data_IF_332398775349
#
_entry.id   IF_332398775349
#
_cell.length_a   1.000
_cell.length_b   1.000
_cell.length_c   1.000
_cell.angle_alpha   90.00
_cell.angle_beta   90.00
_cell.angle_gamma   90.00
#
_symmetry.space_group_name_H-M   'P 1'
#
loop_
_entity.id
_entity.type
_entity.pdbx_description
1 polymer ?
#
# COMPACT_ATOMS: atom_id res chain seq x y z
N UNK A 1 11.35 10.03 5.01
CA UNK A 1 10.07 9.92 5.08
C UNK A 1 9.37 9.46 3.44
N UNK A 2 9.93 10.08 2.63
CA UNK A 2 9.31 10.76 0.97
C UNK A 2 9.58 9.31 0.36
N UNK A 3 10.91 8.74 0.83
CA UNK A 3 11.06 7.32 0.28
C UNK A 3 10.29 6.38 -0.04
N UNK A 4 10.78 6.15 1.92
CA UNK A 4 9.50 4.97 2.42
C UNK A 4 7.83 5.10 1.83
N UNK A 5 7.65 6.19 1.63
CA UNK A 5 5.95 6.22 1.35
C UNK A 5 6.19 5.79 -0.34
N UNK A 6 7.23 6.47 -0.95
CA UNK A 6 7.20 5.84 -2.46
C UNK A 6 7.12 4.73 -2.85
N UNK A 7 8.44 3.74 -2.03
CA UNK A 7 8.44 2.42 -2.19
C UNK A 7 7.62 1.66 -1.41
N UNK A 8 6.63 1.90 -0.41
CA UNK A 8 5.28 1.60 -0.16
C UNK A 8 3.97 1.68 -1.30
N UNK A 9 4.15 2.53 -1.45
CA UNK A 9 3.55 2.75 -2.76
C UNK A 9 3.87 1.68 -4.20
N UNK A 10 4.79 1.95 -4.33
CA UNK A 10 5.23 1.19 -5.62
C UNK A 10 4.91 -0.43 -4.97
N UNK A 11 5.38 -1.10 -4.17
CA UNK A 11 4.81 -2.16 -3.52
C UNK A 11 3.44 -2.42 -3.43
N UNK A 12 2.60 -1.94 -3.08
CA UNK A 12 1.33 -2.06 -3.02
C UNK A 12 0.56 -1.73 -4.79
N UNK A 13 1.25 -0.87 -5.58
CA UNK A 13 0.93 -0.59 -6.75
C UNK A 13 1.31 -2.35 -7.47
N UNK A 14 2.56 -2.79 -7.88
CA UNK A 14 2.66 -3.82 -8.07
C UNK A 14 1.77 -5.26 -7.25
N UNK A 15 1.56 -5.04 -6.13
CA UNK A 15 0.66 -6.30 -5.61
C UNK A 15 -0.31 -6.08 -6.37
N UNK A 16 -1.63 -4.83 -6.36
CA UNK A 16 -2.42 -4.63 -6.95
C UNK A 16 -2.50 -4.75 -8.91
N UNK A 17 -1.09 -5.16 -9.12
CA UNK A 17 -1.42 -4.78 -10.86
C UNK A 17 -0.72 -6.75 -11.14
N UNK A 18 0.06 -7.19 -10.10
CA UNK A 18 0.08 -8.69 -10.27
C UNK A 18 -0.15 -9.53 -11.28
N UNK A 19 -0.02 -10.10 -11.98
CA UNK A 19 -0.55 -10.91 -12.71
C UNK A 19 -1.86 -11.88 -11.95
N UNK A 20 -1.01 -12.21 -11.03
CA UNK A 20 -1.94 -13.48 -10.37
C UNK A 20 -2.63 -13.15 -8.88
N UNK A 21 -2.97 -11.83 -9.10
CA UNK A 21 -4.05 -10.60 -8.29
C UNK A 21 -5.15 -10.32 -9.68
N UNK A 22 -4.73 -10.08 -10.80
CA UNK A 22 -5.70 -9.63 -11.84
C UNK A 22 -5.91 -10.76 -12.45
N UNK A 23 -5.97 -11.62 -12.53
CA UNK A 23 -6.60 -13.49 -12.68
C UNK A 23 -7.79 -13.63 -11.55
N UNK A 24 -7.41 -13.17 -10.31
CA UNK A 24 -8.98 -13.29 -9.70
C UNK A 24 -10.34 -12.73 -10.13
N UNK A 25 -9.90 -11.68 -10.66
CA UNK A 25 -11.04 -10.98 -11.41
C UNK A 25 -11.79 -11.57 -12.42
N UNK A 26 -13.58 -11.89 -12.13
CA UNK A 26 -14.32 -12.30 -12.73
C UNK A 26 -15.25 -11.08 -13.37
N UNK A 27 -15.28 -11.42 -14.70
CA UNK A 27 -15.94 -9.81 -15.49
C UNK A 27 -17.20 -9.87 -15.04
N UNK A 28 -17.71 -8.62 -14.55
CA UNK A 28 -19.19 -8.12 -13.83
C UNK A 28 -19.17 -8.68 -12.46
N UNK A 29 -18.17 -9.41 -11.92
CA UNK A 29 -18.28 -9.98 -10.39
C UNK A 29 -17.76 -9.36 -9.87
N UNK A 30 -18.17 -8.34 -8.53
CA UNK A 30 -16.74 -7.86 -7.19
C UNK A 30 -16.20 -9.72 -6.88
N UNK A 31 -15.01 -9.00 -6.52
CA UNK A 31 -13.99 -9.84 -5.80
C UNK A 31 -14.95 -10.54 -4.81
N UNK A 32 -14.06 -11.79 -4.66
CA UNK A 32 -15.21 -12.62 -2.94
C UNK A 32 -14.14 -11.93 -1.77
N UNK A 33 -14.90 -11.93 -0.29
CA UNK A 33 -14.36 -11.17 0.62
C UNK A 33 -12.90 -11.94 1.08
N UNK A 34 -12.92 -13.14 1.01
CA UNK A 34 -11.62 -13.85 0.79
C UNK A 34 -10.88 -13.48 0.10
N UNK A 35 -10.72 -12.95 -1.05
CA UNK A 35 -9.59 -12.31 -1.91
C UNK A 35 -9.84 -10.68 -1.25
N UNK A 36 -10.28 -9.83 -0.82
CA UNK A 36 -10.30 -9.23 -0.39
C UNK A 36 -9.33 -8.95 0.90
N UNK A 37 -9.31 -9.91 2.03
CA UNK A 37 -9.25 -10.28 2.89
C UNK A 37 -6.75 -10.24 2.61
N UNK A 38 -7.09 -11.03 1.32
CA UNK A 38 -5.90 -11.29 1.40
C UNK A 38 -4.72 -10.33 0.41
N UNK A 39 -5.64 -9.14 0.27
CA UNK A 39 -5.37 -7.85 -0.18
C UNK A 39 -5.22 -6.53 0.66
N UNK A 40 -4.10 -6.92 1.46
CA UNK A 40 -3.39 -5.69 2.56
C UNK A 40 -4.64 -3.87 2.27
N UNK A 41 -4.28 -3.61 1.25
CA UNK A 41 -4.56 -2.47 0.62
C UNK A 41 -6.35 -1.85 0.69
N UNK A 42 -6.88 -3.22 0.29
CA UNK A 42 -8.42 -3.35 0.27
C UNK A 42 -8.92 -3.38 1.33
N UNK A 43 -8.29 -3.79 2.67
CA UNK A 43 -8.72 -3.45 3.71
C UNK A 43 -8.88 -2.27 4.45
N UNK A 44 -8.43 -1.16 3.58
CA UNK A 44 -9.00 0.11 4.16
C UNK A 44 -9.84 0.82 3.12
N UNK A 45 -10.45 0.03 2.08
CA UNK A 45 -11.42 0.26 1.66
C UNK A 45 -12.97 0.12 2.85
N UNK A 46 -13.59 0.74 3.10
CA UNK A 46 -14.88 0.52 3.76
C UNK A 46 -15.73 -0.82 3.39
N UNK A 47 -16.30 -1.20 4.40
CA UNK A 47 -16.96 -2.05 4.39
C UNK A 47 -18.54 -2.38 2.93
N UNK A 48 -19.31 -1.10 3.09
CA UNK A 48 -20.47 -1.05 2.48
C UNK A 48 -19.97 -0.83 0.78
N UNK A 49 -18.48 -0.57 0.87
CA UNK A 49 -17.83 -0.32 -0.69
C UNK A 49 -17.23 -1.52 -1.63
N UNK A 50 -16.96 -2.51 -0.56
CA UNK A 50 -15.91 -3.76 -0.82
C UNK A 50 -16.78 -4.70 -1.72
N UNK A 51 -17.90 -4.40 -1.51
CA UNK A 51 -18.65 -5.21 -2.89
C UNK A 51 -19.14 -4.61 -4.13
N UNK A 52 -18.50 -3.22 -4.39
CA UNK A 52 -17.85 -2.70 -5.36
C UNK A 52 -16.44 -2.97 -5.91
N UNK A 53 -15.63 -3.80 -5.39
CA UNK A 53 -14.29 -3.75 -6.25
C UNK A 53 -14.54 -4.44 -7.80
N UNK A 54 -14.89 -4.15 -8.45
CA UNK A 54 -14.76 -5.16 -9.66
C UNK A 54 -13.23 -4.62 -10.13
N UNK A 55 -13.00 -5.19 -11.64
CA UNK A 55 -11.51 -5.45 -12.22
C UNK A 55 -11.50 -3.21 -12.37
N UNK A 56 -12.66 -2.78 -13.03
CA UNK A 56 -12.43 -1.21 -13.38
C UNK A 56 -12.40 -0.57 -12.27
N UNK A 57 -13.11 -1.00 -11.03
CA UNK A 57 -13.03 -0.46 -9.41
C UNK A 57 -10.72 -0.41 -8.90
N UNK A 58 -10.54 -1.53 -9.32
CA UNK A 58 -8.99 -2.01 -9.11
C UNK A 58 -7.93 -0.69 -9.98
N UNK A 59 -8.56 -1.34 -11.31
CA UNK A 59 -7.75 0.04 -12.26
C UNK A 59 -7.87 1.16 -11.98
N UNK A 60 -9.24 1.64 -11.16
CA UNK A 60 -9.03 2.99 -10.99
C UNK A 60 -8.07 3.04 -9.71
N UNK A 61 -8.23 2.16 -8.67
CA UNK A 61 -7.53 2.36 -7.79
C UNK A 61 -6.11 2.43 -7.69
N UNK A 62 -5.74 1.42 -8.65
CA UNK A 62 -4.34 1.02 -9.22
C UNK A 62 -3.41 2.44 -9.95
N UNK A 63 -4.41 3.58 -10.70
CA UNK A 63 -4.25 4.56 -11.47
C UNK A 63 -3.53 5.76 -10.32
N UNK A 64 -4.67 5.60 -9.15
CA UNK A 64 -4.48 6.57 -8.17
C UNK A 64 -3.30 6.19 -7.64
N UNK A 65 -2.73 4.96 -7.04
CA UNK A 65 -1.46 4.53 -6.18
C UNK A 65 -0.41 5.05 -7.64
N UNK A 66 -0.74 4.36 -8.92
CA UNK A 66 0.59 5.40 -9.87
C UNK A 66 0.60 6.87 -9.59
N UNK A 67 -0.54 7.82 -9.95
CA UNK A 67 -0.08 8.91 -9.49
C UNK A 67 0.43 9.59 -7.90
N UNK A 68 0.23 8.75 -7.30
CA UNK A 68 0.70 9.32 -5.92
C UNK A 68 2.26 8.68 -5.77
N UNK A 69 2.65 7.50 -6.47
CA UNK A 69 3.94 7.29 -6.53
C UNK A 69 4.55 8.04 -7.57
N UNK A 70 4.23 8.90 -8.82
CA UNK A 70 4.71 9.92 -9.32
C UNK A 70 4.74 11.01 -8.18
N UNK A 71 3.98 11.51 -7.95
CA UNK A 71 4.01 12.94 -7.33
C UNK A 71 4.92 12.52 -5.47
N UNK A 72 5.60 11.42 -5.25
CA UNK A 72 6.74 10.84 -4.24
C UNK A 72 7.83 11.12 -5.00
N UNK A 73 8.18 10.50 -6.30
CA UNK A 73 8.97 10.46 -7.04
C UNK A 73 8.91 10.90 -8.55
N UNK A 74 9.02 11.96 -8.77
CA UNK A 74 8.79 12.80 -10.40
C UNK A 74 10.01 12.67 -11.02
N UNK A 75 10.95 12.56 -10.59
CA UNK A 75 11.78 12.04 -11.50
C UNK A 75 12.10 10.18 -11.85
N UNK A 76 12.31 9.65 -11.13
CA UNK A 76 11.53 7.67 -11.23
C UNK A 76 10.68 7.55 -11.97
N UNK A 77 9.66 7.73 -11.64
CA UNK A 77 8.10 7.65 -11.87
C UNK A 77 8.25 8.43 -13.53
N UNK A 78 8.14 9.36 -13.95
CA UNK A 78 8.26 9.72 -15.49
C UNK A 78 9.06 9.21 -16.22
N UNK A 79 10.47 9.09 -15.63
CA UNK A 79 11.19 8.12 -16.80
C UNK A 79 10.52 7.30 -17.87
N UNK A 80 9.63 5.92 -17.21
CA UNK A 80 8.58 5.49 -17.77
C UNK A 80 8.01 5.88 -19.02
N UNK A 81 7.67 7.30 -18.88
CA UNK A 81 6.67 8.34 -19.26
C UNK A 81 7.20 8.87 -21.03
N UNK A 82 7.83 7.89 -21.37
CA UNK A 82 8.68 8.74 -22.38
C UNK A 82 7.12 9.35 -23.40
N UNK A 83 7.05 10.90 -23.89
CA UNK A 83 6.27 11.34 -25.08
C UNK A 83 5.40 11.98 -24.67
N UNK A 84 5.24 12.59 -23.09
CA UNK A 84 4.77 13.17 -22.05
C UNK A 84 4.97 14.49 -22.43
N UNK A 85 3.95 15.38 -22.51
CA UNK A 85 4.25 17.31 -22.66
C UNK A 85 5.04 17.25 -21.53
N UNK A 86 6.14 18.52 -21.64
CA UNK A 86 7.00 18.85 -20.89
C UNK A 86 5.89 19.68 -20.26
N UNK A 87 5.22 20.50 -20.52
CA UNK A 87 4.16 21.13 -19.35
C UNK A 87 3.44 20.62 -18.15
N UNK A 88 2.91 19.17 -18.94
CA UNK A 88 2.61 18.50 -17.82
C UNK A 88 3.44 17.85 -16.71
N UNK A 89 4.98 17.66 -17.43
CA UNK A 89 6.45 17.49 -16.04
C UNK A 89 5.89 18.64 -15.41
N UNK A 90 6.52 19.42 -15.96
CA UNK A 90 6.69 20.84 -15.06
C UNK A 90 5.62 21.01 -13.84
N UNK A 91 4.11 20.52 -14.19
CA UNK A 91 2.87 20.57 -13.16
C UNK A 91 3.26 19.43 -12.21
N UNK A 92 3.74 18.63 -12.67
CA UNK A 92 4.17 17.38 -12.03
C UNK A 92 5.20 17.89 -11.02
N UNK A 93 6.30 18.49 -11.28
CA UNK A 93 7.31 18.92 -10.20
C UNK A 93 7.12 20.05 -8.84
N UNK A 94 6.05 20.93 -9.81
CA UNK A 94 5.37 21.85 -8.97
C UNK A 94 4.36 21.11 -7.75
N UNK A 95 3.61 20.30 -8.03
CA UNK A 95 2.87 19.34 -7.43
C UNK A 95 3.26 18.74 -6.43
N UNK A 96 4.50 18.49 -6.66
CA UNK A 96 5.24 17.36 -6.15
C UNK A 96 6.46 18.34 -5.04
N UNK A 97 6.48 19.56 -5.34
CA UNK A 97 7.15 20.82 -3.95
C UNK A 97 5.95 20.94 -2.85
N UNK A 98 5.06 20.70 -3.51
CA UNK A 98 3.89 21.18 -2.32
C UNK A 98 3.39 20.00 -1.46
N UNK A 99 3.68 18.74 -1.68
CA UNK A 99 3.72 17.55 -0.91
C UNK A 99 2.63 16.81 -1.53
N UNK A 100 2.06 15.65 -1.55
CA UNK A 100 0.98 14.79 -2.07
C UNK A 100 -0.47 15.27 -0.99
N UNK A 101 -1.22 16.20 -1.70
CA UNK A 101 -2.36 16.34 -1.56
C UNK A 101 -3.24 14.95 -2.42
N UNK A 102 -4.62 14.85 -1.81
CA UNK A 102 -5.87 14.08 -2.62
C UNK A 102 -6.29 14.82 -3.84
N UNK A 103 -5.71 16.32 -3.68
CA UNK A 103 -6.33 16.85 -5.38
C UNK A 103 -4.73 17.05 -6.21
N UNK A 104 -3.70 16.66 -5.55
CA UNK A 104 -3.00 16.72 -6.41
C UNK A 104 -2.66 15.39 -7.17
N UNK A 105 -2.87 14.23 -5.90
CA UNK A 105 -3.10 13.11 -6.71
C UNK A 105 -4.01 12.95 -7.98
N UNK A 106 -5.18 13.82 -7.67
CA UNK A 106 -6.69 13.37 -9.11
C UNK A 106 -5.80 14.44 -10.18
N UNK A 107 -5.17 15.44 -9.55
CA UNK A 107 -4.42 16.10 -10.85
C UNK A 107 -3.87 15.37 -11.53
N UNK A 108 -2.79 14.90 -11.23
CA UNK A 108 -1.78 14.03 -11.63
C UNK A 108 -2.77 12.53 -12.62
N UNK A 109 -3.17 12.17 -11.63
CA UNK A 109 -4.33 10.88 -12.64
C UNK A 109 -4.77 11.48 -13.85
N UNK A 110 -5.39 12.22 -13.47
CA UNK A 110 -6.22 12.84 -14.83
C UNK A 110 -5.13 13.52 -15.85
N UNK A 111 -3.93 13.51 -15.69
CA UNK A 111 -2.93 13.94 -16.67
C UNK A 111 -2.34 12.88 -17.12
N UNK A 112 -2.53 11.11 -17.00
CA UNK A 112 -1.89 10.50 -17.56
C UNK A 112 -2.63 9.76 -18.97
N UNK A 113 -2.24 10.61 -19.73
CA UNK A 113 -2.80 10.61 -20.87
C UNK A 113 -3.42 9.53 -21.39
N UNK A 114 -2.44 8.48 -21.11
CA UNK A 114 -2.48 7.06 -21.69
C UNK A 114 -3.55 6.22 -20.71
N UNK A 115 -4.04 6.27 -19.93
CA UNK A 115 -4.92 5.57 -19.19
C UNK A 115 -6.50 6.31 -19.43
N UNK A 116 -7.26 5.44 -19.22
CA UNK A 116 -8.53 5.86 -19.23
C UNK A 116 -9.04 6.71 -18.15
N UNK A 117 -9.37 8.20 -18.28
CA UNK A 117 -9.98 8.30 -16.32
C UNK A 117 -11.22 7.73 -16.19
N UNK A 118 -11.69 6.76 -17.33
CA UNK A 118 -13.16 6.02 -16.64
C UNK A 118 -12.90 5.52 -15.69
N UNK A 119 -11.76 4.09 -15.44
CA UNK A 119 -11.63 4.05 -14.72
C UNK A 119 -11.31 4.54 -13.10
N UNK A 120 -11.12 5.74 -12.83
CA UNK A 120 -10.61 6.58 -11.82
C UNK A 120 -12.21 7.05 -11.23
N UNK A 121 -12.54 7.58 -12.33
CA UNK A 121 -14.29 8.35 -12.21
C UNK A 121 -15.06 7.13 -11.48
N UNK A 122 -15.13 5.32 -11.77
CA UNK A 122 -15.98 4.66 -11.65
C UNK A 122 -15.44 4.46 -10.48
N UNK A 123 -14.20 4.80 -10.01
CA UNK A 123 -13.91 4.47 -8.64
C UNK A 123 -14.36 5.40 -7.85
N UNK A 124 -14.56 6.81 -7.91
CA UNK A 124 -15.09 7.68 -6.91
C UNK A 124 -16.40 7.34 -7.19
N UNK A 125 -16.84 7.08 -8.05
CA UNK A 125 -18.76 7.02 -8.26
C UNK A 125 -18.73 5.77 -7.40
N UNK A 126 -17.90 4.99 -6.81
CA UNK A 126 -18.85 3.87 -5.78
C UNK A 126 -18.02 4.04 -4.59
N UNK A 127 -17.62 5.35 -4.45
CA UNK A 127 -17.77 5.30 -3.12
C UNK A 127 -15.96 5.77 -2.64
N UNK A 128 -15.46 5.27 -3.67
CA UNK A 128 -13.58 5.52 -3.48
C UNK A 128 -13.15 6.56 -3.12
N UNK A 129 -12.21 6.87 -2.27
CA UNK A 129 -11.80 7.94 -1.90
C UNK A 129 -10.19 7.91 -2.29
N UNK A 130 -9.39 8.96 -2.40
CA UNK A 130 -7.85 8.76 -2.25
C UNK A 130 -7.32 8.81 -0.89
N UNK A 131 -7.94 9.21 0.28
CA UNK A 131 -7.74 9.18 1.17
C UNK A 131 -7.35 7.83 1.92
N UNK A 132 -8.04 6.69 1.14
CA UNK A 132 -7.98 5.28 1.58
C UNK A 132 -6.89 5.14 0.95
N UNK A 133 -6.26 5.13 -0.05
CA UNK A 133 -4.77 5.31 -0.18
C UNK A 133 -3.77 5.68 0.41
N UNK A 134 -4.14 6.86 0.96
CA UNK A 134 -2.84 7.56 2.14
C UNK A 134 -3.08 6.55 3.50
N UNK A 135 -4.24 6.20 4.00
CA UNK A 135 -4.71 5.43 5.05
C UNK A 135 -3.80 4.30 4.81
N UNK A 136 -4.14 3.27 4.08
CA UNK A 136 -3.23 2.41 3.52
C UNK A 136 -1.88 2.45 3.57
N UNK A 137 -1.37 3.30 2.95
CA UNK A 137 0.28 3.78 2.26
C UNK A 137 1.19 4.07 3.97
N UNK A 138 0.39 4.76 4.60
CA UNK A 138 0.87 5.58 5.76
C UNK A 138 0.74 4.83 6.93
N UNK A 139 0.26 3.89 7.29
CA UNK A 139 -0.40 2.67 8.14
C UNK A 139 0.88 1.26 7.93
N UNK A 140 1.05 0.99 6.52
CA UNK A 140 1.91 -0.22 5.99
C UNK A 140 3.18 0.19 6.41
N UNK A 141 3.86 1.81 6.00
CA UNK A 141 4.92 2.67 5.94
C UNK A 141 5.54 2.48 7.70
N UNK A 142 4.38 2.44 8.42
CA UNK A 142 4.26 2.17 9.87
C UNK A 142 5.07 1.51 10.09
N UNK A 143 4.38 0.13 9.78
CA UNK A 143 4.28 -1.22 10.01
C UNK A 143 5.48 -2.07 9.56
N UNK A 144 6.15 -1.53 9.03
CA UNK A 144 7.79 -1.83 8.10
C UNK A 144 8.59 -1.16 9.11
N UNK A 145 8.52 0.13 9.55
CA UNK A 145 9.67 0.56 10.67
C UNK A 145 10.17 -0.08 11.73
N UNK A 146 11.04 -1.42 11.60
CA UNK A 146 11.24 -1.93 12.26
C UNK A 146 12.06 -1.37 13.45
N UNK A 147 12.33 -0.29 13.53
CA UNK A 147 12.90 0.70 14.49
C UNK A 147 12.54 2.01 14.27
N UNK A 148 11.97 2.22 15.26
CA UNK A 148 11.50 3.57 15.67
C UNK A 148 12.94 4.45 16.52
N UNK A 149 14.02 4.08 15.72
CA UNK A 149 15.03 4.24 15.98
C UNK A 149 15.71 5.96 14.58
N UNK A 150 15.18 5.42 14.15
CA UNK A 150 15.82 6.40 12.92
C UNK A 150 16.63 5.81 11.92
N UNK A 151 17.12 4.52 12.22
CA UNK A 151 18.35 4.27 11.31
C UNK A 151 18.17 4.03 9.44
N UNK A 152 17.23 4.09 9.48
CA UNK A 152 16.70 3.68 8.31
C UNK A 152 17.12 5.18 6.98
N UNK A 153 17.35 6.35 7.86
CA UNK A 153 17.52 7.33 6.58
C UNK A 153 19.09 6.88 6.64
N UNK A 154 19.91 6.68 8.07
CA UNK A 154 21.24 6.52 7.59
C UNK A 154 21.48 5.70 6.54
N UNK A 155 20.91 4.50 5.96
CA UNK A 155 21.68 3.62 5.53
C UNK A 155 21.60 4.42 3.76
N UNK A 156 20.53 5.03 3.39
CA UNK A 156 20.13 5.83 2.08
C UNK A 156 20.73 7.06 1.92
N UNK A 157 21.56 8.18 2.87
CA UNK A 157 21.87 9.28 3.31
C UNK A 157 23.55 8.86 2.37
N UNK A 158 23.92 7.89 2.20
CA UNK A 158 24.90 7.55 2.16
C UNK A 158 25.42 7.77 0.43
N UNK A 159 25.74 9.20 0.27
CA UNK A 159 26.16 9.81 -1.29
C UNK A 159 26.83 9.23 -2.17
N UNK A 160 26.93 8.75 -2.99
CA UNK A 160 27.68 8.19 -3.98
C UNK A 160 28.88 8.77 -4.27
N UNK A 161 29.15 10.20 -3.68
CA UNK A 161 30.60 10.92 -4.35
C UNK A 161 31.64 10.67 -3.22
N UNK A 162 31.84 9.34 -2.66
CA UNK A 162 32.37 9.20 -1.88
C UNK A 162 33.38 7.76 -2.18
N UNK A 163 33.45 7.00 -3.29
CA UNK A 163 34.08 5.63 -3.95
C UNK A 163 35.59 6.55 -4.41
N UNK A 164 36.37 7.19 -4.14
CA UNK A 164 37.43 7.37 -4.08
C UNK A 164 38.10 6.28 -2.95
N UNK A 165 38.45 5.61 -3.64
CA UNK A 165 39.36 5.07 -2.71
C UNK A 165 39.47 3.27 -3.87
N UNK A 166 40.50 3.73 -5.29
CA UNK A 166 41.70 3.18 -5.11
C UNK A 166 42.01 2.29 -4.55
N UNK A 167 42.16 0.82 -5.79
CA UNK A 167 42.73 -0.84 -5.56
C UNK A 167 41.92 -1.48 -5.04
N UNK A 168 40.97 -2.25 -5.50
CA UNK A 168 41.36 -3.93 -5.50
C UNK A 168 41.01 -4.61 -6.68
N UNK A 169 41.80 -4.78 -7.58
CA UNK A 169 41.30 -5.23 -8.67
C UNK A 169 41.06 -7.34 -7.93
N UNK A 170 39.99 -7.90 -8.60
CA UNK A 170 39.67 -9.10 -8.54
C UNK A 170 40.26 -9.78 -9.41
N UNK A 171 41.27 -10.84 -8.65
CA UNK A 171 41.90 -11.63 -9.81
C UNK A 171 41.29 -12.45 -9.89
N UNK A 172 41.16 -13.29 -11.38
CA UNK A 172 40.45 -14.34 -11.77
C UNK A 172 40.78 -15.76 -11.74
N UNK A 173 39.75 -15.73 -10.25
CA UNK A 173 40.56 -17.33 -10.14
C UNK A 173 39.48 -18.38 -11.39
N UNK A 174 39.44 -19.02 -11.70
CA UNK A 174 39.54 -20.22 -12.54
C UNK A 174 38.61 -21.03 -11.39
N UNK A 175 37.37 -21.05 -10.60
CA UNK A 175 36.66 -22.14 -10.19
C UNK A 175 36.33 -23.49 -11.26
N UNK A 176 36.90 -24.35 -11.45
CA UNK A 176 36.17 -25.52 -11.91
C UNK A 176 35.20 -26.31 -10.84
N UNK A 177 34.20 -25.86 -10.62
CA UNK A 177 33.53 -26.74 -9.36
C UNK A 177 32.17 -27.98 -9.82
N UNK A 178 33.20 -29.05 -10.89
CA UNK A 178 32.57 -30.48 -10.78
C UNK A 178 32.72 -30.92 -9.50
N UNK A 179 31.55 -30.32 -8.50
CA UNK A 179 31.52 -31.06 -7.32
C UNK A 179 29.98 -31.56 -7.54
N UNK A 180 30.12 -33.30 -7.26
CA UNK A 180 29.21 -33.88 -7.15
C UNK A 180 28.51 -34.00 -5.66
N UNK A 181 27.56 -33.24 -5.22
CA UNK A 181 27.70 -33.06 -3.62
C UNK A 181 25.98 -33.70 -3.91
N UNK A 182 26.24 -35.03 -3.18
CA UNK A 182 25.44 -36.09 -2.78
C UNK A 182 25.17 -35.66 -0.72
N UNK A 183 24.59 -34.71 -0.42
CA UNK A 183 24.30 -34.82 0.73
C UNK A 183 23.98 -35.26 1.70
N UNK A 184 24.30 -36.30 2.56
CA UNK A 184 24.19 -37.17 3.75
C UNK A 184 22.75 -36.39 4.33
N UNK A 185 21.18 -36.69 4.10
CA UNK A 185 20.38 -36.37 4.37
C UNK A 185 20.59 -36.79 6.08
N UNK A 186 21.48 -37.51 6.90
CA UNK A 186 21.65 -37.53 8.04
C UNK A 186 21.95 -36.16 8.70
N UNK A 187 22.78 -35.29 8.15
CA UNK A 187 23.24 -34.15 8.75
C UNK A 187 22.61 -32.86 8.55
N UNK A 188 21.78 -33.05 8.09
CA UNK A 188 20.33 -32.43 8.06
C UNK A 188 19.67 -32.31 8.69
N UNK A 189 19.21 -33.73 9.01
CA UNK A 189 18.19 -33.67 10.17
C UNK A 189 18.89 -33.41 11.50
N UNK A 190 20.39 -33.63 11.60
CA UNK A 190 21.31 -33.44 13.00
C UNK A 190 21.29 -31.79 13.45
N UNK A 191 21.38 -30.96 12.20
CA UNK A 191 21.57 -29.53 12.15
C UNK A 191 19.98 -28.83 12.29
N UNK A 192 18.96 -29.30 12.41
CA UNK A 192 17.72 -29.33 12.73
C UNK A 192 17.13 -29.36 13.53
N UNK A 193 17.61 -30.32 14.29
CA UNK A 193 17.64 -31.03 15.83
C UNK A 193 18.53 -29.92 16.65
N UNK A 194 19.18 -29.62 16.76
CA UNK A 194 20.44 -28.77 16.95
C UNK A 194 19.91 -27.35 17.12
N UNK A 195 18.95 -26.49 16.25
CA UNK A 195 18.40 -25.62 16.17
C UNK A 195 17.49 -25.38 17.03
N UNK A 196 16.59 -26.65 17.09
CA UNK A 196 14.95 -26.41 17.93
C UNK A 196 15.78 -27.16 19.48
N UNK A 197 16.71 -27.28 19.56
CA UNK A 197 17.47 -27.58 21.08
C UNK A 197 17.83 -25.50 21.19
N UNK A 198 18.45 -25.20 20.62
CA UNK A 198 18.94 -24.20 20.91
C UNK A 198 17.77 -22.94 20.92
N UNK A 199 16.92 -22.98 20.30
CA UNK A 199 15.79 -22.07 20.51
C UNK A 199 15.01 -22.86 21.47
N UNK A 200 14.66 -22.81 22.72
CA UNK A 200 14.10 -23.36 23.68
C UNK A 200 13.21 -23.09 23.18
N UNK A 201 11.79 -23.59 23.83
CA UNK A 201 10.17 -23.21 23.61
C UNK A 201 9.97 -21.95 24.69
N UNK A 202 10.27 -21.13 24.21
CA UNK A 202 9.67 -20.05 24.88
C UNK A 202 7.73 -20.10 24.85
N UNK A 203 7.44 -20.20 26.12
CA UNK A 203 6.11 -20.11 26.04
C UNK A 203 5.72 -18.58 26.43
N UNK A 204 5.53 -18.16 25.22
CA UNK A 204 4.87 -16.51 25.17
C UNK A 204 3.15 -16.45 26.03
N UNK A 205 3.49 -15.95 27.34
CA UNK A 205 2.03 -15.35 27.93
C UNK A 205 1.80 -14.60 27.41
N UNK A 206 0.68 -14.53 26.28
CA UNK A 206 0.22 -13.48 26.27
C UNK A 206 -0.65 -12.15 26.98
N UNK A 207 -0.30 -11.80 27.44
CA UNK A 207 -0.49 -10.53 28.09
C UNK A 207 -0.84 -9.50 27.14
N UNK A 208 -1.98 -9.49 26.82
CA UNK A 208 -2.75 -7.77 26.44
C UNK A 208 -2.62 -7.48 27.21
N UNK A 209 -2.40 -5.83 26.19
CA UNK A 209 -2.65 -4.66 27.28
C UNK A 209 -1.24 -3.62 27.31
N UNK A 210 0.14 -4.81 27.13
CA UNK A 210 1.27 -3.50 27.07
C UNK A 210 1.57 -2.79 26.31
N UNK A 211 1.18 -2.83 25.04
CA UNK A 211 1.54 -2.15 23.58
C UNK A 211 0.98 -0.30 23.95
N UNK A 212 0.54 0.01 24.70
CA UNK A 212 -0.65 1.35 24.68
C UNK A 212 0.74 2.07 25.74
N UNK A 213 1.45 1.86 25.79
CA UNK A 213 2.94 2.44 26.57
C UNK A 213 4.28 2.81 26.20
N UNK A 214 4.14 2.32 25.04
CA UNK A 214 5.31 2.92 24.22
C UNK A 214 5.20 4.35 24.38
N UNK A 215 6.57 5.15 24.40
CA UNK A 215 6.70 6.30 23.98
C UNK A 215 6.93 6.68 22.60
N UNK A 216 5.91 7.41 22.08
CA UNK A 216 5.77 7.89 20.76
C UNK A 216 7.08 8.06 20.26
N UNK A 217 7.05 7.20 19.15
CA UNK A 217 8.63 7.49 18.71
C UNK A 217 8.90 8.80 17.59
N UNK A 218 10.07 9.19 17.48
CA UNK A 218 9.77 10.63 16.38
C UNK A 218 9.17 10.12 14.79
N UNK A 219 9.27 9.40 14.47
CA UNK A 219 8.80 8.79 13.44
C UNK A 219 6.83 8.94 13.59
N UNK A 220 6.41 8.78 14.52
CA UNK A 220 5.09 8.44 14.85
C UNK A 220 4.90 10.12 14.89
N UNK A 221 5.71 10.95 15.43
CA UNK A 221 5.26 12.28 15.10
C UNK A 221 5.34 12.78 13.93
N UNK A 222 6.18 12.36 13.07
CA UNK A 222 6.51 12.63 11.78
C UNK A 222 5.24 11.83 10.92
N UNK A 223 4.92 11.40 11.32
CA UNK A 223 3.80 10.43 10.53
C UNK A 223 2.11 11.19 10.65
N UNK A 224 1.96 11.46 11.42
CA UNK A 224 0.59 12.89 11.79
C UNK A 224 1.16 13.77 11.65
N UNK A 225 2.43 14.26 11.68
CA UNK A 225 2.45 15.96 10.80
C UNK A 225 2.08 15.59 8.99
N UNK A 226 2.67 14.68 8.32
CA UNK A 226 2.62 13.99 7.34
C UNK A 226 1.01 14.30 7.00
N UNK A 227 0.63 13.27 7.90
CA UNK A 227 -1.22 13.79 7.93
C UNK A 227 -1.99 15.17 8.35
N UNK A 228 -1.30 15.41 8.59
CA UNK A 228 -1.56 16.94 8.99
C UNK A 228 -1.57 17.86 7.65
N UNK A 229 -0.43 17.86 6.62
CA UNK A 229 0.22 18.36 5.74
C UNK A 229 -0.85 18.01 4.81
N UNK A 230 -0.79 16.14 4.41
CA UNK A 230 -1.69 15.95 2.96
C UNK A 230 -3.26 16.47 3.63
N UNK A 231 -3.61 17.30 4.74
CA UNK A 231 -5.24 17.39 4.83
C UNK A 231 -5.96 16.38 5.75
N UNK A 232 -5.04 15.28 6.06
CA UNK A 232 -6.32 14.22 6.25
C UNK A 232 -7.18 14.52 7.76
N UNK A 233 -6.34 15.25 8.52
CA UNK A 233 -6.68 15.36 9.58
C UNK A 233 -8.55 16.46 10.05
N UNK A 234 -8.65 17.00 8.46
CA UNK A 234 -9.68 17.79 8.97
C UNK A 234 -11.12 16.84 8.53
N UNK A 235 -11.10 15.92 7.58
CA UNK A 235 -12.28 14.96 7.16
C UNK A 235 -12.78 13.65 8.24
N UNK A 236 -12.03 14.09 9.22
CA UNK A 236 -12.63 12.82 10.39
C UNK A 236 -14.06 13.43 10.73
N UNK A 237 -15.29 13.53 10.20
CA UNK A 237 -16.81 13.99 10.56
C UNK A 237 -16.94 13.31 12.35
N UNK A 238 -17.82 13.97 12.60
CA UNK A 238 -18.85 13.75 13.93
C UNK A 238 -18.86 12.12 14.35
N UNK A 239 -17.83 11.28 14.56
CA UNK A 239 -18.26 9.79 14.48
C UNK A 239 -16.80 8.90 14.23
N UNK A 240 -16.34 9.49 13.71
CA UNK A 240 -14.96 9.15 12.90
C UNK A 240 -13.73 9.55 13.48
N UNK A 241 -13.86 9.89 14.41
CA UNK A 241 -12.82 10.45 15.68
C UNK A 241 -11.94 9.56 15.82
N UNK A 242 -10.64 9.63 15.14
CA UNK A 242 -10.00 8.59 15.31
C UNK A 242 -9.80 7.00 15.19
N UNK A 243 -10.59 6.59 14.50
CA UNK A 243 -10.42 5.30 13.72
C UNK A 243 -9.59 5.28 12.86
N UNK A 244 -8.37 5.19 12.78
CA UNK A 244 -7.58 4.47 11.38
C UNK A 244 -7.40 3.06 11.96
N UNK A 245 -7.12 2.56 10.34
CA UNK A 245 -6.91 1.22 9.83
C UNK A 245 -7.74 0.74 9.01
N UNK A 246 -7.81 -0.44 9.13
CA UNK A 246 -8.76 -1.11 8.26
C UNK A 246 -10.14 -0.84 8.74
N UNK A 247 -11.02 -0.78 7.93
CA UNK A 247 -12.30 -0.16 8.78
C UNK A 247 -12.91 -1.40 8.51
N UNK A 248 -12.37 -2.33 9.39
CA UNK A 248 -13.34 -3.45 10.18
C UNK A 248 -14.54 -2.67 10.51
N UNK A 249 -15.93 -2.81 10.55
CA UNK A 249 -16.77 -2.99 11.32
C UNK A 249 -16.51 -3.94 12.56
N UNK A 250 -16.07 -3.16 14.13
CA UNK A 250 -16.05 -4.43 15.57
C UNK A 250 -17.74 -4.54 15.44
N UNK A 251 -18.58 -6.01 15.09
CA UNK A 251 -19.56 -6.75 15.19
C UNK A 251 -20.42 -5.45 15.92
N UNK A 252 -20.82 -4.22 14.70
CA UNK A 252 -22.05 -3.12 15.08
C UNK A 252 -23.49 -4.79 15.63
N UNK A 253 -23.72 -4.51 16.93
CA UNK A 253 -24.42 -5.33 17.23
C UNK A 253 -25.70 -4.84 16.67
N UNK A 254 -26.54 -5.47 15.72
CA UNK A 254 -27.34 -5.35 14.69
C UNK A 254 -28.52 -5.75 15.46
N UNK A 255 -28.96 -5.85 16.77
CA UNK A 255 -29.56 -6.32 17.54
C UNK A 255 -30.31 -5.16 17.64
N UNK A 256 -30.28 -3.62 17.15
CA UNK A 256 -31.41 -2.60 18.05
C UNK A 256 -31.46 -1.71 16.61
N UNK A 257 -31.12 -2.13 15.62
CA UNK A 257 -31.32 -1.23 14.31
C UNK A 257 -32.67 -2.43 13.50
N UNK A 258 -33.89 -2.06 13.79
CA UNK A 258 -34.84 -2.53 13.05
C UNK A 258 -34.73 -2.50 11.70
N UNK A 259 -34.19 -3.44 10.90
CA UNK A 259 -34.38 -3.88 9.79
C UNK A 259 -35.57 -3.36 8.76
N UNK A 260 -35.45 -2.28 8.48
CA UNK A 260 -36.19 -1.06 6.80
C UNK A 260 -36.04 -2.61 6.43
N UNK A 261 -36.83 -3.22 5.71
CA UNK A 261 -37.08 -3.76 4.22
C UNK A 261 -37.38 -2.82 3.71
N UNK A 262 -36.50 -2.25 2.82
CA UNK A 262 -37.04 -1.41 1.59
C UNK A 262 -36.56 -2.55 1.09
N UNK A 263 -36.81 -3.59 0.78
CA UNK A 263 -37.23 -3.89 -1.01
C UNK A 263 -37.84 -3.16 -1.21
N UNK A 264 -36.70 -2.68 -2.48
CA UNK A 264 -37.07 -2.02 -3.68
C UNK A 264 -37.78 -2.62 -4.46
N UNK A 265 -39.38 -2.00 -4.37
CA UNK A 265 -40.35 -2.88 -5.45
C UNK A 265 -39.95 -2.81 -6.86
N UNK A 266 -39.91 -4.57 -7.15
CA UNK A 266 -40.04 -5.01 -8.73
C UNK A 266 -41.04 -4.62 -9.32
N UNK A 267 -41.58 -3.73 -9.45
CA UNK A 267 -42.95 -3.13 -10.01
C UNK A 267 -42.48 -1.61 -10.86
N UNK A 268 -42.13 -1.38 -11.88
CA UNK A 268 -42.09 -0.46 -12.48
C UNK A 268 -41.05 -0.77 -13.86
N UNK A 269 -41.05 -1.28 -14.43
CA UNK A 269 -40.58 -2.03 -15.90
C UNK A 269 -42.16 -2.29 -17.21
N UNK A 270 -42.89 -1.93 -16.96
CA UNK A 270 -43.89 -1.73 -17.79
C UNK A 270 -44.93 -0.12 -17.88
N UNK A 271 -44.57 0.56 -18.65
CA UNK A 271 -44.71 1.68 -19.67
C UNK A 271 -44.09 2.85 -20.04
N UNK A 272 -43.25 2.50 -21.39
CA UNK A 272 -42.57 3.22 -22.14
C UNK A 272 -42.20 2.81 -22.95
N UNK A 273 -42.86 2.16 -24.33
CA UNK A 273 -43.58 3.41 -25.24
C UNK A 273 -42.58 2.94 -26.52
#
# INVERSE_FOLDING_TARGET
MRYRLAEQVSSQYNALTSPSFLSTFIPRQPLSPSEILHQPTLQYIPFPFQQHIYNTFNEGLTTLFRALYILLEPEIGTERLYGFERAWMDKVFELSKRGPTPQAVLEVASGLGYMDVGPVKFYLNKGGKVEYIFDAVIDMAKEQSVLGDGSFEDRFDVRPDNQNSEDDQPEEDDFNSDSDESIDEELEAAALAALEAAFGKETHGRGEDSYTHIPKCSNDLAFDLVRKNVGLLAVAGPGLKGRWGPYFYEEFDFEGLGVYDVWMDGSEVERLG
#
